data_IF_948935953362
#
_entry.id   IF_948935953362
#
_cell.length_a   1.000
_cell.length_b   1.000
_cell.length_c   1.000
_cell.angle_alpha   90.00
_cell.angle_beta   90.00
_cell.angle_gamma   90.00
#
_symmetry.space_group_name_H-M   'P 1'
#
loop_
_entity.id
_entity.type
_entity.pdbx_description
1 polymer ?
#
# COMPACT_ATOMS: atom_id res chain seq x y z
N UNK A 1 -41.46 -13.83 -23.99
CA UNK A 1 -40.03 -13.93 -24.36
C UNK A 1 -39.33 -14.11 -22.91
N UNK A 2 -38.25 -14.73 -22.75
CA UNK A 2 -37.21 -15.05 -21.42
C UNK A 2 -36.16 -14.02 -21.46
N UNK A 3 -36.40 -13.10 -20.82
CA UNK A 3 -35.20 -12.24 -20.56
C UNK A 3 -33.73 -12.89 -19.57
N UNK A 4 -32.90 -13.28 -20.74
CA UNK A 4 -31.52 -14.03 -20.01
C UNK A 4 -31.14 -12.91 -19.46
N UNK A 5 -30.58 -12.93 -17.91
CA UNK A 5 -29.58 -11.94 -17.37
C UNK A 5 -28.62 -12.79 -17.11
N UNK A 6 -27.46 -12.04 -17.96
CA UNK A 6 -26.39 -13.20 -17.46
C UNK A 6 -25.25 -12.61 -16.20
N UNK A 7 -24.95 -12.98 -15.22
CA UNK A 7 -24.05 -12.95 -14.29
C UNK A 7 -23.12 -12.81 -14.79
N UNK A 8 -22.64 -11.26 -14.87
CA UNK A 8 -20.96 -11.25 -15.08
C UNK A 8 -20.00 -10.92 -14.43
N UNK A 9 -19.23 -11.85 -13.68
CA UNK A 9 -18.40 -12.14 -12.91
C UNK A 9 -16.82 -11.04 -12.86
N UNK A 10 -16.93 -9.86 -12.43
CA UNK A 10 -15.44 -9.23 -12.43
C UNK A 10 -14.66 -9.86 -11.41
N UNK A 11 -13.36 -9.59 -12.10
CA UNK A 11 -12.50 -10.09 -11.25
C UNK A 11 -12.24 -8.28 -10.99
N UNK A 12 -12.02 -7.92 -10.08
CA UNK A 12 -11.03 -6.76 -9.20
C UNK A 12 -9.91 -6.40 -9.16
N UNK A 13 -8.99 -5.47 -10.09
CA UNK A 13 -8.39 -5.41 -10.35
C UNK A 13 -8.19 -4.05 -9.04
N UNK A 14 -7.61 -4.22 -7.68
CA UNK A 14 -7.51 -3.48 -6.56
C UNK A 14 -6.59 -2.91 -6.91
N UNK A 15 -6.65 -1.53 -7.21
CA UNK A 15 -5.55 -0.25 -6.60
C UNK A 15 -5.08 -0.74 -4.98
N UNK A 16 -4.10 -0.80 -5.10
CA UNK A 16 -3.50 -0.21 -3.39
C UNK A 16 -4.00 0.98 -3.40
N UNK A 17 -4.33 1.27 -2.11
CA UNK A 17 -4.68 2.54 -1.78
C UNK A 17 -3.38 3.06 -1.17
N UNK A 18 -2.64 4.15 -1.69
CA UNK A 18 -1.55 4.84 -0.55
C UNK A 18 -2.12 5.40 0.57
N UNK A 19 -1.16 5.41 1.35
CA UNK A 19 -1.80 6.35 2.62
C UNK A 19 -1.19 7.19 2.57
N UNK A 20 -2.16 8.67 3.02
CA UNK A 20 -1.61 9.94 2.72
C UNK A 20 -1.21 10.33 4.19
N UNK A 21 -0.32 11.25 4.13
CA UNK A 21 0.28 11.76 5.15
C UNK A 21 -0.22 13.06 4.93
N UNK A 22 -0.62 13.94 6.13
CA UNK A 22 -1.56 15.33 6.40
C UNK A 22 -0.04 16.12 6.51
N UNK A 23 -0.96 17.40 4.87
CA UNK A 23 -0.09 18.39 5.20
C UNK A 23 -0.60 19.71 5.20
N UNK A 24 -0.67 20.12 6.64
CA UNK A 24 -0.34 21.48 7.05
C UNK A 24 -0.52 22.60 5.71
N UNK A 25 -1.71 23.20 5.99
CA UNK A 25 -2.60 24.49 5.79
C UNK A 25 -1.61 25.81 5.78
N UNK A 26 -0.71 26.67 4.75
CA UNK A 26 -0.68 28.12 4.49
C UNK A 26 -1.78 28.61 4.26
N UNK A 27 -2.26 29.80 5.04
CA UNK A 27 -3.36 31.32 4.16
C UNK A 27 -2.62 31.92 3.04
N UNK A 28 -3.58 32.31 1.86
CA UNK A 28 -3.20 33.32 1.13
C UNK A 28 -3.09 34.29 1.36
N UNK A 29 -2.27 35.11 0.69
CA UNK A 29 -2.46 36.73 0.66
C UNK A 29 -2.39 37.53 -0.47
N UNK A 30 -3.14 38.33 -0.31
CA UNK A 30 -4.02 39.37 -1.35
C UNK A 30 -3.84 40.04 -2.84
N UNK A 31 -4.63 39.72 -3.30
CA UNK A 31 -4.90 40.19 -5.04
C UNK A 31 -3.87 41.36 -5.45
N UNK A 32 -3.89 42.20 -6.67
CA UNK A 32 -4.38 43.44 -7.04
C UNK A 32 -4.89 43.11 -8.43
N UNK A 33 -5.73 44.19 -8.23
CA UNK A 33 -6.35 44.65 -9.39
C UNK A 33 -6.15 44.56 -10.90
N UNK A 34 -6.97 44.79 -11.72
CA UNK A 34 -7.26 45.05 -13.17
C UNK A 34 -7.35 46.13 -14.03
N UNK A 35 -6.75 45.76 -14.92
CA UNK A 35 -7.14 47.53 -16.00
C UNK A 35 -7.56 46.95 -17.58
N UNK A 36 -8.38 47.51 -17.95
CA UNK A 36 -9.05 46.86 -19.31
C UNK A 36 -8.30 47.25 -20.55
N UNK A 37 -8.62 46.43 -21.63
CA UNK A 37 -9.12 46.76 -22.91
C UNK A 37 -7.73 46.16 -24.31
N UNK A 38 -8.00 45.27 -24.52
CA UNK A 38 -8.07 45.52 -26.37
C UNK A 38 -9.23 43.78 -26.44
N UNK A 39 -10.23 44.23 -27.87
CA UNK A 39 -10.81 43.24 -28.31
C UNK A 39 -9.80 42.70 -29.75
N UNK A 40 -9.45 41.69 -29.45
CA UNK A 40 -9.12 40.88 -31.01
C UNK A 40 -9.19 39.27 -30.79
N UNK A 41 -9.90 39.18 -31.60
CA UNK A 41 -10.32 37.12 -31.87
C UNK A 41 -10.11 36.40 -31.11
N UNK A 42 -11.44 35.84 -30.61
CA UNK A 42 -11.37 34.22 -30.24
C UNK A 42 -11.25 33.37 -31.01
N UNK A 43 -10.02 32.55 -31.09
CA UNK A 43 -9.27 31.77 -31.07
C UNK A 43 -9.68 30.98 -29.94
N UNK A 44 -10.34 29.93 -29.44
CA UNK A 44 -10.73 29.26 -28.50
C UNK A 44 -9.61 28.85 -28.45
N UNK A 45 -8.45 29.09 -27.38
CA UNK A 45 -7.07 28.20 -27.21
C UNK A 45 -8.36 26.95 -26.13
N UNK A 46 -7.82 25.52 -26.32
CA UNK A 46 -8.77 24.55 -25.26
C UNK A 46 -8.21 24.90 -23.88
N UNK A 47 -9.27 25.36 -22.95
CA UNK A 47 -8.89 25.35 -21.50
C UNK A 47 -7.98 23.95 -21.11
N UNK A 48 -6.71 24.70 -20.24
CA UNK A 48 -5.94 23.65 -20.03
C UNK A 48 -6.93 23.27 -18.54
N UNK A 49 -7.32 22.32 -18.06
CA UNK A 49 -8.51 21.29 -17.38
C UNK A 49 -7.16 20.23 -16.50
N UNK A 50 -7.46 20.24 -15.73
CA UNK A 50 -5.86 19.75 -14.74
C UNK A 50 -4.50 19.69 -15.33
N UNK A 51 -4.30 20.69 -15.70
CA UNK A 51 -2.72 20.62 -16.74
C UNK A 51 -2.52 20.17 -17.82
N UNK A 52 -3.42 19.76 -18.27
CA UNK A 52 -3.97 18.40 -19.70
C UNK A 52 -4.29 19.55 -20.78
N UNK A 53 -3.76 19.49 -21.94
CA UNK A 53 -4.55 19.93 -23.36
C UNK A 53 -5.24 19.19 -23.78
N UNK A 54 -6.40 19.75 -23.40
CA UNK A 54 -7.81 19.32 -24.20
C UNK A 54 -7.74 18.53 -25.64
N UNK A 55 -8.29 17.88 -26.23
CA UNK A 55 -7.78 17.59 -27.67
C UNK A 55 -9.06 17.35 -28.05
N UNK A 56 -10.26 16.62 -27.50
CA UNK A 56 -11.71 16.91 -27.89
C UNK A 56 -12.55 16.85 -26.83
N UNK A 57 -13.50 16.87 -26.61
CA UNK A 57 -14.38 17.04 -25.89
C UNK A 57 -15.87 16.31 -26.60
N UNK A 58 -16.94 15.90 -25.76
CA UNK A 58 -18.32 15.49 -26.11
C UNK A 58 -19.21 16.38 -25.46
N UNK A 59 -20.10 15.99 -26.26
CA UNK A 59 -21.57 17.17 -26.30
C UNK A 59 -22.35 16.48 -25.16
N UNK A 60 -23.42 16.70 -24.08
CA UNK A 60 -23.75 15.88 -23.58
C UNK A 60 -25.39 16.40 -24.61
N UNK A 61 -26.27 15.26 -25.95
CA UNK A 61 -26.61 16.02 -26.68
C UNK A 61 -28.15 14.99 -26.29
N UNK A 62 -28.18 14.18 -25.64
CA UNK A 62 -29.66 13.56 -25.04
C UNK A 62 -29.56 13.63 -23.80
N UNK A 63 -30.71 13.52 -22.77
CA UNK A 63 -31.39 13.35 -21.81
C UNK A 63 -30.60 11.86 -21.09
N UNK A 64 -29.91 11.78 -20.02
CA UNK A 64 -28.82 10.60 -19.86
C UNK A 64 -29.84 9.04 -18.79
N UNK A 65 -31.11 8.98 -19.61
CA UNK A 65 -31.80 7.94 -18.93
C UNK A 65 -31.53 6.69 -18.81
N UNK A 66 -31.19 5.98 -19.62
CA UNK A 66 -30.42 4.95 -19.43
C UNK A 66 -29.36 4.69 -18.84
N UNK A 67 -28.20 5.70 -18.85
CA UNK A 67 -27.32 6.23 -17.83
C UNK A 67 -27.58 6.10 -16.09
N UNK A 68 -28.97 6.57 -15.91
CA UNK A 68 -29.56 7.00 -14.90
C UNK A 68 -30.18 6.41 -14.11
N UNK A 69 -30.84 5.04 -14.89
CA UNK A 69 -31.35 3.62 -14.36
C UNK A 69 -30.29 3.04 -13.93
N UNK A 70 -29.39 2.73 -15.17
CA UNK A 70 -27.86 1.70 -14.28
C UNK A 70 -27.59 2.59 -13.21
N UNK A 71 -26.74 3.75 -13.25
CA UNK A 71 -26.45 4.10 -12.02
C UNK A 71 -27.37 4.23 -10.59
N UNK A 72 -28.69 3.70 -10.67
CA UNK A 72 -29.48 3.37 -9.75
C UNK A 72 -29.54 2.30 -8.93
N UNK A 73 -28.56 0.92 -10.01
CA UNK A 73 -28.20 -0.03 -9.39
C UNK A 73 -27.30 0.19 -8.32
N UNK A 74 -26.36 0.90 -8.85
CA UNK A 74 -24.82 0.90 -7.62
C UNK A 74 -25.59 1.39 -6.51
N UNK A 75 -26.56 1.89 -5.97
CA UNK A 75 -26.86 2.23 -4.99
C UNK A 75 -27.76 1.07 -4.04
N UNK A 76 -27.85 0.36 -5.08
CA UNK A 76 -28.63 -0.78 -4.42
C UNK A 76 -27.60 -2.22 -4.41
N UNK A 77 -26.87 -2.13 -4.78
CA UNK A 77 -25.52 -3.08 -4.13
C UNK A 77 -25.10 -3.19 -3.02
N UNK A 78 -25.28 -4.70 -2.48
CA UNK A 78 -24.78 -5.25 -1.18
C UNK A 78 -23.56 -4.25 -0.84
N UNK A 79 -22.27 -4.69 -1.27
CA UNK A 79 -21.05 -3.81 -0.88
C UNK A 79 -21.60 -2.57 -0.60
N UNK A 80 -21.93 -1.20 -1.67
CA UNK A 80 -22.37 -0.37 -1.24
C UNK A 80 -23.22 -0.06 0.17
N UNK A 81 -23.45 -0.58 0.06
CA UNK A 81 -25.29 -0.19 1.15
C UNK A 81 -24.36 -0.92 2.48
N UNK A 82 -23.40 -1.93 2.59
CA UNK A 82 -22.87 -2.10 3.33
C UNK A 82 -21.46 -1.48 3.94
N UNK A 83 -21.04 -0.90 2.97
CA UNK A 83 -19.95 0.61 3.20
C UNK A 83 -18.73 -0.18 3.19
N UNK A 84 -18.62 -1.32 1.94
CA UNK A 84 -17.43 -1.93 1.48
C UNK A 84 -16.85 -0.30 1.10
N UNK A 85 -16.88 -0.10 0.17
CA UNK A 85 -16.63 1.41 -0.48
C UNK A 85 -16.68 2.63 0.50
N UNK A 86 -16.75 2.72 1.87
CA UNK A 86 -16.85 3.27 2.42
C UNK A 86 -18.35 4.23 2.91
N UNK A 87 -18.25 5.93 3.11
CA UNK A 87 -19.58 5.65 3.54
C UNK A 87 -20.52 6.32 2.68
N UNK A 88 -22.06 5.31 2.19
CA UNK A 88 -22.46 5.58 0.98
C UNK A 88 -23.58 6.54 0.87
N UNK A 89 -22.41 7.59 0.30
CA UNK A 89 -22.90 8.88 0.32
C UNK A 89 -23.66 8.87 -1.48
N UNK A 90 -24.10 10.08 -1.73
CA UNK A 90 -24.84 10.06 -3.10
C UNK A 90 -23.27 10.46 -4.21
N UNK A 91 -22.38 11.54 -4.01
CA UNK A 91 -21.21 11.17 -4.07
C UNK A 91 -19.86 10.44 -4.61
N UNK A 92 -20.42 9.24 -3.40
CA UNK A 92 -19.62 7.70 -3.87
C UNK A 92 -20.70 6.94 -4.61
N UNK A 93 -21.82 7.21 -4.86
CA UNK A 93 -22.78 6.26 -5.69
C UNK A 93 -22.18 6.76 -7.52
N UNK A 94 -22.22 8.18 -6.87
CA UNK A 94 -22.03 8.85 -8.26
C UNK A 94 -20.57 8.49 -8.91
N UNK A 95 -19.43 8.53 -7.90
CA UNK A 95 -18.39 7.80 -8.39
C UNK A 95 -17.88 6.28 -9.03
N UNK A 96 -18.71 5.83 -8.34
CA UNK A 96 -18.98 4.25 -8.74
C UNK A 96 -19.57 4.03 -10.03
N UNK A 97 -20.59 4.86 -10.57
CA UNK A 97 -21.27 4.60 -11.55
C UNK A 97 -20.58 5.36 -12.70
N UNK A 98 -19.94 6.07 -12.54
CA UNK A 98 -18.39 6.96 -13.20
C UNK A 98 -17.91 5.94 -13.75
N UNK A 99 -17.27 4.87 -12.87
CA UNK A 99 -16.09 3.72 -12.83
C UNK A 99 -17.11 2.52 -13.62
N UNK A 100 -17.98 2.57 -13.41
CA UNK A 100 -18.76 1.60 -14.07
C UNK A 100 -19.58 1.33 -15.26
N UNK A 101 -19.64 2.42 -15.45
CA UNK A 101 -20.32 2.80 -17.26
C UNK A 101 -19.72 3.49 -17.55
N UNK A 102 -19.19 4.83 -17.46
CA UNK A 102 -18.61 5.75 -18.28
C UNK A 102 -16.95 4.97 -18.65
N UNK A 103 -16.31 4.64 -17.55
CA UNK A 103 -14.98 3.76 -18.00
C UNK A 103 -15.23 2.51 -18.66
N UNK A 104 -16.07 1.78 -18.39
CA UNK A 104 -16.55 0.98 -19.14
C UNK A 104 -16.68 1.06 -21.02
N UNK A 105 -17.45 2.06 -20.79
CA UNK A 105 -17.83 2.39 -22.43
C UNK A 105 -16.61 3.35 -23.11
N UNK A 106 -15.92 3.72 -22.15
CA UNK A 106 -14.72 4.43 -22.73
C UNK A 106 -13.53 3.22 -23.16
N UNK A 107 -13.54 2.49 -22.18
CA UNK A 107 -12.42 1.15 -22.36
C UNK A 107 -12.77 0.68 -23.27
N UNK A 108 -13.94 -0.08 -23.48
CA UNK A 108 -14.76 -0.67 -25.07
C UNK A 108 -14.69 0.32 -26.22
N UNK A 109 -14.58 1.39 -25.92
CA UNK A 109 -14.69 2.36 -27.51
C UNK A 109 -12.68 2.37 -27.95
N UNK A 110 -11.79 2.57 -26.48
CA UNK A 110 -10.70 2.63 -26.87
C UNK A 110 -10.33 1.76 -26.93
N UNK A 111 -10.28 0.40 -26.71
CA UNK A 111 -9.87 -0.75 -27.82
C UNK A 111 -10.37 -1.60 -28.79
N UNK A 112 -11.63 -1.25 -29.25
CA UNK A 112 -11.95 -1.32 -30.55
C UNK A 112 -11.07 -0.24 -31.60
N UNK A 113 -10.91 0.78 -31.13
CA UNK A 113 -10.07 2.12 -31.80
C UNK A 113 -8.81 1.83 -32.02
N UNK A 114 -7.90 1.44 -30.81
CA UNK A 114 -6.51 1.23 -30.76
C UNK A 114 -5.96 0.05 -30.73
N UNK A 115 -6.75 -1.12 -30.28
CA UNK A 115 -6.28 -2.20 -29.85
C UNK A 115 -5.84 -2.07 -28.74
N UNK A 116 -4.67 -2.42 -28.62
CA UNK A 116 -3.16 -2.05 -27.60
C UNK A 116 -3.44 -1.02 -27.36
N UNK A 117 -3.82 -0.21 -26.38
CA UNK A 117 -3.56 1.17 -26.05
C UNK A 117 -2.60 1.74 -25.43
N UNK A 118 -2.34 0.97 -24.98
CA UNK A 118 -0.90 1.40 -23.67
C UNK A 118 0.48 1.76 -24.48
N UNK A 119 0.42 1.54 -25.97
CA UNK A 119 1.22 2.13 -27.52
C UNK A 119 0.83 3.22 -27.74
N UNK A 120 -0.40 3.25 -27.16
CA UNK A 120 -0.90 4.77 -27.94
C UNK A 120 -0.67 6.22 -26.86
N UNK A 121 -1.37 5.86 -25.35
CA UNK A 121 -1.51 6.45 -24.45
C UNK A 121 -1.51 6.31 -23.40
N UNK A 122 -2.63 6.55 -22.25
CA UNK A 122 -2.78 6.61 -20.87
C UNK A 122 -4.37 6.73 -20.87
N UNK A 123 -4.82 5.45 -20.16
CA UNK A 123 -5.98 5.35 -19.32
C UNK A 123 -6.31 5.55 -17.60
N UNK A 124 -6.55 6.32 -17.13
CA UNK A 124 -6.99 6.07 -15.89
C UNK A 124 -8.31 6.78 -15.28
N UNK A 125 -8.74 6.32 -14.25
CA UNK A 125 -10.25 7.28 -13.41
C UNK A 125 -9.48 8.04 -12.46
N UNK A 126 -9.75 9.05 -12.38
CA UNK A 126 -10.24 10.01 -11.11
C UNK A 126 -11.40 10.13 -10.26
N UNK A 127 -11.34 9.94 -8.83
CA UNK A 127 -12.53 9.73 -8.15
C UNK A 127 -12.56 10.79 -6.89
N UNK A 128 -13.96 11.31 -6.63
CA UNK A 128 -13.59 12.50 -5.52
C UNK A 128 -13.25 12.07 -4.48
N UNK A 129 -13.15 10.44 -3.98
CA UNK A 129 -12.32 10.41 -3.19
C UNK A 129 -10.92 10.47 -3.03
N UNK A 130 -10.29 10.44 -4.14
CA UNK A 130 -8.71 10.87 -4.35
C UNK A 130 -8.68 12.38 -4.12
N UNK A 131 -9.59 13.37 -3.73
CA UNK A 131 -9.32 14.65 -3.80
C UNK A 131 -9.05 15.42 -5.28
N UNK A 132 -9.43 14.98 -6.51
CA UNK A 132 -8.97 15.05 -7.52
C UNK A 132 -10.00 16.11 -7.84
N UNK A 133 -9.79 17.29 -8.09
CA UNK A 133 -10.19 18.90 -8.62
C UNK A 133 -11.55 17.93 -9.96
N UNK A 134 -11.30 17.55 -10.72
CA UNK A 134 -12.14 16.79 -11.68
C UNK A 134 -12.09 15.87 -11.98
N UNK A 135 -13.29 14.69 -11.19
CA UNK A 135 -12.95 13.30 -11.44
C UNK A 135 -14.15 13.14 -12.72
N UNK A 136 -13.70 12.22 -12.97
CA UNK A 136 -13.89 11.56 -14.71
C UNK A 136 -12.42 10.49 -15.12
N UNK A 137 -13.28 10.19 -16.48
CA UNK A 137 -12.18 9.05 -16.78
C UNK A 137 -11.72 9.81 -17.97
N UNK A 138 -10.14 9.51 -17.84
CA UNK A 138 -9.19 10.53 -18.26
C UNK A 138 -8.04 9.45 -19.73
N UNK A 139 -8.20 10.10 -20.79
CA UNK A 139 -7.50 9.24 -21.93
C UNK A 139 -6.57 10.28 -22.88
N UNK A 140 -5.17 10.08 -22.03
CA UNK A 140 -4.43 10.54 -22.58
C UNK A 140 -3.78 9.65 -24.32
N UNK A 141 -3.54 10.47 -25.20
CA UNK A 141 -3.17 9.97 -26.63
C UNK A 141 -1.62 10.98 -26.92
N UNK A 142 -0.62 10.19 -26.76
CA UNK A 142 0.78 11.05 -27.12
C UNK A 142 0.67 11.75 -28.56
N UNK A 143 0.56 10.57 -29.37
CA UNK A 143 0.50 11.29 -30.95
C UNK A 143 -0.85 10.88 -31.46
N UNK A 144 -1.85 12.20 -31.21
CA UNK A 144 -3.18 12.21 -31.65
C UNK A 144 -2.98 12.29 -33.14
N UNK A 145 -3.92 11.46 -33.67
CA UNK A 145 -4.23 10.94 -35.48
C UNK A 145 -5.94 10.65 -35.70
N UNK A 146 -6.15 10.26 -36.63
CA UNK A 146 -7.33 10.07 -37.04
C UNK A 146 -8.31 9.31 -36.62
N UNK A 147 -7.61 8.32 -35.68
CA UNK A 147 -8.49 7.18 -34.56
C UNK A 147 -9.08 8.72 -33.21
N UNK A 148 -8.59 9.64 -33.68
CA UNK A 148 -9.27 10.00 -32.04
C UNK A 148 -10.79 10.94 -32.36
N UNK A 149 -10.94 11.17 -33.48
CA UNK A 149 -11.96 11.65 -34.38
C UNK A 149 -13.03 10.12 -34.36
N UNK A 150 -12.65 8.93 -34.51
CA UNK A 150 -13.33 7.67 -34.76
C UNK A 150 -13.35 7.17 -33.20
N UNK A 151 -12.87 7.90 -32.39
CA UNK A 151 -12.88 7.51 -30.47
C UNK A 151 -14.33 8.54 -30.05
N UNK A 152 -14.16 9.48 -30.36
CA UNK A 152 -14.68 10.71 -30.25
C UNK A 152 -16.73 10.00 -30.60
N UNK A 153 -16.59 9.97 -31.76
CA UNK A 153 -17.50 9.42 -32.82
C UNK A 153 -18.05 8.50 -32.27
N UNK A 154 -17.59 7.37 -31.58
CA UNK A 154 -17.91 5.95 -31.05
C UNK A 154 -18.78 6.45 -29.76
N UNK A 155 -17.68 7.63 -28.73
CA UNK A 155 -18.40 7.85 -27.45
C UNK A 155 -19.55 8.88 -27.28
N UNK A 156 -19.07 9.95 -28.50
CA UNK A 156 -20.80 10.49 -29.09
C UNK A 156 -21.54 9.85 -29.12
N UNK A 157 -21.90 8.74 -29.72
CA UNK A 157 -23.37 7.71 -30.34
C UNK A 157 -23.73 7.40 -29.00
N UNK A 158 -23.00 7.04 -27.92
CA UNK A 158 -23.49 6.45 -26.81
C UNK A 158 -23.56 7.60 -25.78
N UNK A 159 -22.98 9.07 -25.79
CA UNK A 159 -23.67 10.25 -25.22
C UNK A 159 -24.86 10.67 -26.26
N UNK A 160 -24.92 10.33 -26.91
CA UNK A 160 -26.52 10.79 -28.28
C UNK A 160 -27.35 10.02 -27.48
N UNK A 161 -27.04 8.07 -27.00
CA UNK A 161 -28.28 7.47 -27.00
C UNK A 161 -28.63 7.65 -25.62
N UNK A 162 -27.90 8.58 -24.70
CA UNK A 162 -28.09 8.60 -23.39
C UNK A 162 -27.90 7.41 -22.37
N UNK A 163 -26.60 6.85 -22.71
CA UNK A 163 -25.90 5.51 -22.41
C UNK A 163 -25.05 5.92 -21.11
N UNK A 164 -24.34 7.31 -21.47
CA UNK A 164 -23.31 7.64 -20.86
C UNK A 164 -23.09 9.02 -20.15
N UNK A 165 -22.49 9.75 -19.59
CA UNK A 165 -22.68 11.20 -19.55
C UNK A 165 -21.29 11.53 -20.39
N UNK A 166 -21.44 12.85 -20.76
CA UNK A 166 -19.82 13.23 -22.09
C UNK A 166 -19.12 14.45 -20.33
N UNK A 167 -19.70 14.64 -19.45
CA UNK A 167 -19.15 15.55 -18.68
C UNK A 167 -17.77 15.03 -17.90
N UNK A 168 -17.88 13.41 -17.55
CA UNK A 168 -16.77 13.08 -16.77
C UNK A 168 -15.46 12.38 -17.39
N UNK A 169 -15.67 12.49 -18.94
CA UNK A 169 -15.15 11.94 -20.11
C UNK A 169 -13.61 13.12 -20.65
N UNK A 170 -12.50 13.07 -20.41
CA UNK A 170 -11.73 13.69 -20.68
C UNK A 170 -10.84 13.24 -21.54
N UNK A 171 -10.71 13.93 -22.81
CA UNK A 171 -9.87 13.29 -24.00
C UNK A 171 -8.76 14.63 -23.89
N UNK A 172 -7.33 13.62 -23.98
CA UNK A 172 -6.21 15.20 -23.63
C UNK A 172 -4.72 14.44 -24.61
N UNK A 173 -4.05 15.63 -24.94
CA UNK A 173 -2.77 15.28 -25.18
C UNK A 173 -1.64 14.92 -24.66
N UNK A 174 -1.14 13.66 -24.00
CA UNK A 174 -0.35 13.19 -23.46
C UNK A 174 1.18 13.68 -23.64
N UNK A 175 2.32 13.43 -23.07
CA UNK A 175 3.38 13.60 -23.19
C UNK A 175 3.78 12.50 -23.40
N UNK A 176 3.67 10.92 -23.32
CA UNK A 176 4.22 9.89 -23.11
C UNK A 176 2.81 8.70 -23.35
N UNK A 177 3.26 7.43 -23.66
CA UNK A 177 2.14 6.48 -23.48
C UNK A 177 2.47 5.42 -22.32
N UNK A 178 1.49 4.49 -21.68
CA UNK A 178 2.16 3.50 -20.90
C UNK A 178 3.13 2.80 -20.98
N UNK A 179 2.93 2.52 -22.09
CA UNK A 179 4.51 1.69 -22.74
C UNK A 179 5.96 2.12 -22.10
N UNK A 180 6.06 4.00 -22.39
CA UNK A 180 7.27 3.94 -22.53
C UNK A 180 7.02 4.54 -20.75
N UNK A 181 6.55 4.43 -20.05
CA UNK A 181 6.62 4.62 -18.64
C UNK A 181 7.19 3.14 -18.26
N UNK A 182 5.96 2.32 -18.74
CA UNK A 182 7.04 1.09 -18.06
C UNK A 182 8.08 0.58 -18.69
N UNK A 183 9.10 1.02 -19.42
CA UNK A 183 10.24 0.72 -20.69
C UNK A 183 11.17 1.59 -19.46
N UNK A 184 10.52 2.82 -19.07
CA UNK A 184 11.28 4.01 -18.50
C UNK A 184 11.43 2.80 -16.83
N UNK A 185 10.31 2.32 -16.23
CA UNK A 185 10.49 1.64 -15.17
C UNK A 185 11.41 0.98 -15.04
N UNK A 186 10.96 -0.59 -15.93
CA UNK A 186 11.53 -1.89 -16.57
C UNK A 186 13.41 -1.18 -16.50
N UNK A 187 13.96 -0.48 -17.17
CA UNK A 187 15.40 0.15 -16.67
C UNK A 187 16.37 0.74 -15.57
N UNK A 188 15.25 1.67 -14.91
CA UNK A 188 15.39 1.83 -13.45
C UNK A 188 15.46 0.63 -13.01
N UNK A 189 14.52 -0.20 -12.63
CA UNK A 189 14.26 -1.53 -11.94
C UNK A 189 15.44 -2.48 -12.45
N UNK A 190 16.22 -2.89 -13.40
CA UNK A 190 17.12 -3.62 -13.88
C UNK A 190 18.50 -2.65 -13.27
N UNK A 191 18.70 -1.55 -12.80
CA UNK A 191 19.88 -1.03 -12.52
C UNK A 191 19.60 -0.75 -10.94
N UNK A 192 18.56 -1.15 -10.13
CA UNK A 192 18.32 -1.26 -8.81
C UNK A 192 18.29 -2.19 -8.15
N UNK A 193 17.87 -3.17 -9.62
CA UNK A 193 18.43 -4.58 -8.91
C UNK A 193 19.69 -4.97 -8.92
N UNK A 194 20.50 -4.36 -9.72
CA UNK A 194 21.95 -4.59 -9.74
C UNK A 194 22.38 -4.36 -8.27
N UNK A 195 21.96 -2.85 -8.10
CA UNK A 195 22.79 -2.24 -7.04
C UNK A 195 22.16 -3.02 -5.14
N UNK A 196 20.91 -3.50 -5.54
CA UNK A 196 20.21 -3.90 -4.36
C UNK A 196 21.22 -5.58 -4.01
N UNK A 197 21.32 -6.32 -5.00
CA UNK A 197 22.16 -7.71 -5.16
C UNK A 197 23.55 -6.70 -4.93
N UNK A 198 24.26 -5.86 -5.38
CA UNK A 198 25.47 -6.06 -4.96
C UNK A 198 25.77 -5.23 -3.69
N UNK A 199 24.70 -5.18 -2.53
CA UNK A 199 24.41 -4.24 -1.59
C UNK A 199 25.09 -5.84 -0.61
N UNK A 200 26.23 -5.50 0.52
CA UNK A 200 26.56 -5.95 1.37
C UNK A 200 25.63 -7.15 2.03
N UNK A 201 24.58 -6.18 2.52
CA UNK A 201 23.46 -6.91 3.26
C UNK A 201 22.39 -6.83 2.29
N UNK A 202 21.67 -8.41 2.54
CA UNK A 202 20.64 -8.74 1.67
C UNK A 202 19.56 -8.19 1.87
N UNK A 203 19.41 -7.24 2.84
CA UNK A 203 17.82 -6.87 3.28
C UNK A 203 17.62 -5.81 2.17
N UNK A 204 18.44 -5.43 1.22
CA UNK A 204 18.44 -4.15 0.75
C UNK A 204 16.86 -4.36 -0.54
N UNK A 205 15.96 -3.53 -0.30
CA UNK A 205 14.80 -3.76 -1.36
C UNK A 205 14.60 -2.50 -2.27
N UNK A 206 13.62 -2.58 -2.96
CA UNK A 206 12.98 -1.57 -3.62
C UNK A 206 11.71 -1.65 -4.37
N UNK A 207 11.12 -0.57 -4.33
CA UNK A 207 10.22 -0.75 -6.12
C UNK A 207 10.22 0.59 -7.01
N UNK A 208 9.87 -0.09 -7.89
CA UNK A 208 9.13 1.29 -9.02
C UNK A 208 8.00 1.09 -9.62
N UNK A 209 7.68 2.06 -9.97
CA UNK A 209 6.29 2.06 -10.46
C UNK A 209 5.97 3.18 -11.39
N UNK A 210 5.48 3.21 -12.57
CA UNK A 210 4.90 4.43 -13.26
C UNK A 210 3.95 5.24 -12.62
N UNK A 211 3.62 6.03 -13.03
CA UNK A 211 2.45 6.55 -11.97
C UNK A 211 2.15 7.35 -13.51
N UNK A 212 0.94 6.57 -14.31
CA UNK A 212 0.22 7.40 -15.41
C UNK A 212 -0.75 8.39 -14.92
N UNK A 213 -0.50 8.76 -14.12
CA UNK A 213 -1.38 10.31 -14.64
C UNK A 213 -0.28 11.21 -14.46
N UNK A 214 0.76 11.02 -13.53
CA UNK A 214 1.62 12.87 -13.84
C UNK A 214 2.75 12.12 -14.92
N UNK A 215 3.01 11.00 -15.12
CA UNK A 215 4.22 10.41 -15.92
C UNK A 215 5.43 10.54 -14.97
N UNK A 216 5.20 10.64 -14.05
CA UNK A 216 6.73 10.01 -12.95
C UNK A 216 6.71 8.87 -13.24
N UNK A 217 8.31 8.64 -12.84
CA UNK A 217 8.43 7.07 -11.97
C UNK A 217 8.70 7.17 -10.63
N UNK A 218 8.37 6.84 -10.11
CA UNK A 218 7.97 6.23 -8.57
C UNK A 218 9.17 5.47 -8.08
N UNK A 219 10.11 5.85 -7.06
CA UNK A 219 11.44 5.05 -6.71
C UNK A 219 11.10 4.75 -5.09
N UNK A 220 10.71 3.66 -4.45
CA UNK A 220 11.06 3.52 -3.28
C UNK A 220 12.20 2.99 -2.88
N UNK A 221 12.69 3.23 -2.08
CA UNK A 221 14.32 2.17 -1.72
C UNK A 221 14.51 2.48 -0.42
N UNK A 222 15.18 1.26 0.41
CA UNK A 222 16.00 1.26 1.76
C UNK A 222 17.63 1.25 1.72
N UNK A 223 18.32 1.78 0.40
CA UNK A 223 20.03 1.57 0.78
C UNK A 223 20.35 2.33 -0.40
N UNK A 224 19.79 2.73 -1.15
CA UNK A 224 20.50 4.03 -2.09
C UNK A 224 21.43 5.12 -1.39
N UNK A 225 22.27 5.30 -1.46
CA UNK A 225 22.98 6.82 -1.20
C UNK A 225 22.49 7.59 -2.21
N UNK A 226 23.35 9.15 -1.62
CA UNK A 226 22.15 10.55 -2.46
C UNK A 226 23.06 10.44 -4.00
N UNK A 227 24.42 10.18 -3.66
CA UNK A 227 24.86 9.88 -5.16
C UNK A 227 24.12 9.09 -6.20
N UNK A 228 24.07 7.94 -5.62
CA UNK A 228 23.01 6.82 -6.40
C UNK A 228 21.56 7.67 -6.91
N UNK A 229 20.84 7.96 -6.14
CA UNK A 229 19.60 8.53 -5.69
C UNK A 229 19.89 9.43 -8.05
N UNK A 230 20.85 10.17 -7.48
CA UNK A 230 21.45 11.62 -8.16
C UNK A 230 21.50 10.47 -9.68
N UNK A 231 22.18 10.08 -10.02
CA UNK A 231 22.78 9.00 -10.93
C UNK A 231 21.44 8.42 -11.80
N UNK A 232 20.89 7.67 -11.13
CA UNK A 232 19.25 6.96 -11.31
C UNK A 232 18.32 8.05 -12.11
N UNK A 233 18.10 9.15 -10.96
CA UNK A 233 17.46 10.42 -12.02
C UNK A 233 17.57 10.71 -13.04
N UNK A 234 19.26 10.60 -13.24
CA UNK A 234 19.72 11.61 -14.66
C UNK A 234 19.77 10.43 -16.07
N UNK A 235 19.57 8.63 -15.40
CA UNK A 235 19.06 8.09 -16.23
C UNK A 235 18.09 8.31 -17.20
N UNK A 236 16.68 9.10 -16.87
CA UNK A 236 15.56 9.28 -17.60
C UNK A 236 15.56 10.71 -17.69
N UNK A 237 16.12 11.64 -18.76
CA UNK A 237 15.98 12.68 -18.87
C UNK A 237 14.58 13.01 -19.04
N UNK A 238 13.80 12.54 -19.99
CA UNK A 238 12.47 12.68 -20.45
C UNK A 238 11.31 12.33 -19.46
N UNK A 239 12.05 11.62 -18.32
CA UNK A 239 10.81 11.23 -17.21
C UNK A 239 11.24 12.23 -15.56
N UNK A 240 10.15 12.62 -14.98
CA UNK A 240 10.80 13.14 -13.69
C UNK A 240 10.52 11.74 -13.10
N UNK A 241 11.70 11.45 -12.22
CA UNK A 241 11.92 10.13 -11.38
C UNK A 241 11.74 10.61 -9.45
N UNK A 242 10.82 10.21 -9.24
CA UNK A 242 10.89 10.78 -7.74
C UNK A 242 10.98 9.40 -6.68
N UNK A 243 12.15 9.82 -6.24
CA UNK A 243 12.85 8.84 -5.43
C UNK A 243 12.91 8.81 -4.01
N UNK A 244 12.05 8.32 -3.06
CA UNK A 244 12.02 7.93 -1.57
C UNK A 244 12.24 6.76 -0.75
N UNK A 245 12.93 7.04 0.52
CA UNK A 245 13.42 6.41 1.18
C UNK A 245 12.10 5.81 2.21
N UNK A 246 12.12 4.39 1.96
CA UNK A 246 10.75 3.36 2.56
C UNK A 246 11.64 3.04 3.66
N UNK A 247 10.71 3.45 5.10
CA UNK A 247 11.27 2.17 5.92
C UNK A 247 12.66 2.79 6.33
N UNK A 248 13.21 1.75 7.24
CA UNK A 248 14.51 2.35 7.84
C UNK A 248 15.81 2.22 6.76
N UNK A 249 16.79 2.36 6.81
CA UNK A 249 17.97 2.38 5.70
C UNK A 249 18.34 0.96 6.68
N UNK A 250 18.88 0.21 5.27
CA UNK A 250 19.93 -1.15 5.10
C UNK A 250 21.42 -0.46 6.22
N UNK A 251 21.52 -1.09 7.54
CA UNK A 251 22.53 -0.56 8.09
C UNK A 251 23.50 -1.24 7.37
N UNK A 252 24.64 0.00 6.70
CA UNK A 252 26.06 -0.51 5.70
C UNK A 252 27.41 -1.02 6.89
N UNK A 253 27.73 -2.32 6.60
CA UNK A 253 29.11 -2.94 7.10
C UNK A 253 29.50 -2.23 8.49
N UNK A 254 29.31 -3.24 9.80
CA UNK A 254 29.65 -2.28 11.15
C UNK A 254 28.75 -1.33 11.45
N UNK A 255 27.59 -1.02 11.08
CA UNK A 255 26.37 -0.25 11.55
C UNK A 255 25.62 -1.56 12.52
N UNK A 256 25.60 -1.06 13.85
CA UNK A 256 24.43 -1.56 14.43
C UNK A 256 23.11 -2.07 13.72
N UNK A 257 22.80 -3.22 13.51
CA UNK A 257 20.98 -4.14 13.16
C UNK A 257 20.39 -3.98 14.22
N UNK A 258 20.51 -3.89 14.98
CA UNK A 258 20.17 -3.99 16.69
C UNK A 258 20.20 -2.97 17.60
N UNK A 259 19.03 -2.22 18.06
CA UNK A 259 18.91 -1.10 18.98
C UNK A 259 18.51 -2.30 20.26
N UNK A 260 19.50 -1.53 21.45
CA UNK A 260 19.17 -2.26 22.66
C UNK A 260 18.51 -0.80 23.44
N UNK A 261 17.58 -1.00 24.41
CA UNK A 261 16.83 -0.31 24.92
C UNK A 261 17.48 0.26 26.52
N UNK A 262 17.73 1.84 26.42
CA UNK A 262 17.93 2.69 27.63
C UNK A 262 16.87 3.01 28.40
N UNK A 263 16.81 2.75 29.67
CA UNK A 263 16.72 1.54 30.36
C UNK A 263 16.43 0.11 29.46
N UNK A 264 17.47 -0.80 30.34
CA UNK A 264 17.47 -2.22 29.81
C UNK A 264 15.98 -2.68 30.29
N UNK A 265 15.27 -2.20 31.78
CA UNK A 265 14.42 -2.75 32.23
C UNK A 265 13.63 -1.65 32.83
N UNK A 266 11.90 -2.09 32.71
CA UNK A 266 11.11 -1.27 33.32
C UNK A 266 9.93 -2.42 34.63
N UNK A 267 9.77 -1.42 35.25
CA UNK A 267 8.71 -1.89 36.21
C UNK A 267 7.46 -2.40 35.86
N UNK A 268 7.01 -1.91 34.71
CA UNK A 268 5.56 -2.13 34.22
C UNK A 268 5.33 -2.66 33.28
N UNK A 269 4.62 -3.59 33.02
CA UNK A 269 4.93 -4.55 31.67
C UNK A 269 3.80 -3.93 30.94
N UNK A 270 4.35 -4.49 29.37
CA UNK A 270 3.65 -4.15 27.93
C UNK A 270 3.39 -5.22 26.97
N UNK A 271 2.39 -5.21 26.47
CA UNK A 271 1.66 -5.87 25.38
C UNK A 271 2.49 -5.16 23.86
N UNK A 272 3.19 -4.17 23.84
CA UNK A 272 4.13 -3.85 22.17
C UNK A 272 5.05 -5.12 21.98
N UNK A 273 5.38 -4.49 20.76
CA UNK A 273 6.16 -5.50 19.92
C UNK A 273 6.09 -6.57 19.87
N UNK A 274 7.06 -7.95 19.66
CA UNK A 274 6.44 -9.59 19.45
C UNK A 274 7.90 -10.32 20.18
N UNK A 275 7.49 -11.16 20.72
CA UNK A 275 8.74 -12.25 21.57
C UNK A 275 9.53 -12.70 20.22
N UNK A 276 10.68 -13.01 20.73
CA UNK A 276 11.80 -13.69 19.55
C UNK A 276 11.65 -15.42 20.46
N UNK A 277 10.65 -16.52 19.93
CA UNK A 277 10.51 -17.82 20.03
C UNK A 277 11.60 -18.51 20.11
N UNK A 278 12.36 -17.90 19.02
CA UNK A 278 13.09 -18.90 18.32
C UNK A 278 13.86 -17.82 18.02
N UNK A 279 15.75 -18.09 17.63
CA UNK A 279 16.82 -17.24 17.26
C UNK A 279 17.94 -18.19 16.57
N UNK A 280 18.40 -18.34 15.27
CA UNK A 280 19.08 -19.19 14.34
C UNK A 280 19.94 -18.11 14.27
N UNK A 281 21.35 -18.99 13.68
CA UNK A 281 22.47 -18.14 13.28
C UNK A 281 22.07 -16.76 12.22
N UNK A 282 21.13 -17.26 11.31
CA UNK A 282 20.92 -15.78 10.32
C UNK A 282 19.47 -15.98 10.39
N UNK A 283 18.45 -16.15 11.14
CA UNK A 283 17.31 -15.99 10.79
C UNK A 283 16.32 -15.70 12.08
N UNK A 284 15.11 -14.92 12.54
CA UNK A 284 14.31 -14.99 13.94
C UNK A 284 13.04 -15.32 13.82
N UNK A 285 12.46 -15.79 15.04
CA UNK A 285 10.80 -16.33 14.63
C UNK A 285 10.32 -15.16 15.75
N UNK A 286 9.64 -14.29 15.20
CA UNK A 286 8.98 -13.20 16.28
C UNK A 286 7.74 -13.54 16.54
N UNK A 287 6.61 -13.71 17.55
CA UNK A 287 5.52 -13.49 17.80
C UNK A 287 5.14 -12.49 18.47
N UNK A 288 4.00 -11.85 17.96
CA UNK A 288 3.26 -10.74 18.61
C UNK A 288 2.91 -10.97 19.81
N UNK A 289 3.27 -9.85 20.31
CA UNK A 289 3.01 -9.85 21.93
C UNK A 289 1.16 -9.89 22.53
N UNK A 290 0.64 -8.84 21.59
CA UNK A 290 -0.90 -9.11 21.67
C UNK A 290 -1.65 -9.98 20.19
N UNK A 291 -2.44 -10.42 20.40
CA UNK A 291 -3.42 -11.14 19.97
C UNK A 291 -4.41 -10.00 19.06
N UNK A 292 -4.73 -10.61 17.91
CA UNK A 292 -5.69 -9.57 16.79
C UNK A 292 -7.42 -10.52 16.78
N UNK A 293 -8.01 -9.96 17.04
CA UNK A 293 -9.01 -10.46 16.91
C UNK A 293 -9.82 -10.40 15.26
N UNK A 294 -10.15 -11.25 14.81
CA UNK A 294 -10.94 -11.29 13.34
C UNK A 294 -12.25 -11.98 13.51
N UNK A 295 -13.31 -12.38 14.60
CA UNK A 295 -14.10 -12.77 14.79
C UNK A 295 -14.72 -12.21 14.30
N UNK A 296 -14.73 -10.64 13.66
CA UNK A 296 -16.06 -10.06 13.22
C UNK A 296 -15.81 -10.31 11.26
N UNK A 297 -14.92 -11.11 11.07
CA UNK A 297 -15.03 -11.53 9.68
C UNK A 297 -14.78 -13.04 9.58
N UNK A 298 -15.66 -13.56 10.44
CA UNK A 298 -15.24 -15.02 10.82
C UNK A 298 -14.31 -15.50 10.97
N UNK A 299 -12.61 -15.05 11.46
CA UNK A 299 -11.79 -15.52 12.11
C UNK A 299 -11.46 -15.89 13.24
N UNK A 300 -10.20 -15.76 13.56
CA UNK A 300 -10.13 -16.31 15.05
C UNK A 300 -10.35 -15.12 16.19
N UNK A 301 -10.90 -15.27 17.51
CA UNK A 301 -10.85 -14.32 18.61
C UNK A 301 -9.65 -14.07 18.96
N UNK A 302 -8.79 -15.00 18.73
CA UNK A 302 -7.29 -14.73 19.12
C UNK A 302 -6.55 -15.41 18.21
N UNK A 303 -5.76 -14.52 17.23
CA UNK A 303 -4.98 -14.54 16.56
C UNK A 303 -3.38 -13.89 17.12
N UNK A 304 -2.18 -14.89 16.53
CA UNK A 304 -0.82 -14.11 16.48
C UNK A 304 -0.29 -14.47 15.77
N UNK A 305 0.38 -13.03 15.03
CA UNK A 305 0.77 -12.64 13.96
C UNK A 305 2.10 -13.26 14.37
N UNK A 306 2.36 -14.95 13.46
CA UNK A 306 4.26 -15.13 13.63
C UNK A 306 4.87 -14.99 12.32
N UNK A 307 6.26 -14.77 12.58
CA UNK A 307 6.86 -14.49 11.53
C UNK A 307 8.25 -14.74 11.77
N UNK A 308 8.94 -15.71 10.61
CA UNK A 308 10.21 -16.16 10.38
C UNK A 308 11.02 -14.45 9.78
N UNK A 309 11.72 -13.98 10.24
CA UNK A 309 12.73 -13.10 9.24
C UNK A 309 14.14 -13.29 9.10
N UNK A 310 14.60 -13.61 7.85
CA UNK A 310 15.77 -13.64 7.87
C UNK A 310 16.41 -12.40 8.36
N UNK A 311 17.64 -12.59 8.78
CA UNK A 311 18.21 -11.04 10.07
C UNK A 311 19.92 -12.01 10.03
N UNK A 312 20.63 -11.81 9.41
CA UNK A 312 22.52 -12.05 9.34
C UNK A 312 22.44 -11.72 11.12
N UNK A 313 23.33 -12.54 11.41
CA UNK A 313 24.07 -12.63 12.86
C UNK A 313 22.94 -12.59 13.96
N UNK A 314 21.99 -13.59 13.66
CA UNK A 314 20.62 -12.90 14.58
C UNK A 314 21.49 -14.06 15.93
N UNK A 315 21.77 -14.55 16.23
CA UNK A 315 22.29 -15.64 17.24
C UNK A 315 23.40 -15.00 17.97
N UNK A 316 24.16 -14.19 17.27
CA UNK A 316 25.09 -12.95 18.04
C UNK A 316 24.81 -12.43 18.82
N UNK A 317 23.77 -11.57 18.55
CA UNK A 317 23.02 -10.17 18.15
C UNK A 317 22.04 -9.89 18.93
N UNK A 318 20.73 -11.29 19.50
CA UNK A 318 19.37 -11.08 19.77
C UNK A 318 19.43 -12.86 20.42
N UNK A 319 18.46 -13.31 21.65
CA UNK A 319 18.26 -13.61 22.49
C UNK A 319 16.64 -13.90 22.44
N UNK A 320 16.60 -15.43 22.62
CA UNK A 320 14.85 -16.28 22.98
C UNK A 320 14.58 -15.22 24.32
N UNK A 321 13.03 -14.84 23.92
CA UNK A 321 12.30 -14.68 25.34
C UNK A 321 12.21 -13.01 25.24
N UNK A 322 12.96 -12.24 24.73
CA UNK A 322 13.31 -11.29 24.15
C UNK A 322 12.13 -10.42 23.75
N UNK A 323 11.65 -9.17 23.93
CA UNK A 323 10.71 -8.45 23.12
C UNK A 323 11.11 -7.51 21.71
N UNK A 324 10.92 -7.26 20.65
CA UNK A 324 11.05 -6.52 19.93
C UNK A 324 10.27 -6.05 19.08
N UNK A 325 10.82 -4.60 18.28
CA UNK A 325 9.79 -4.53 17.22
C UNK A 325 10.91 -4.52 15.79
N UNK A 326 10.69 -5.12 14.82
CA UNK A 326 11.02 -5.59 13.54
C UNK A 326 10.55 -4.49 12.56
N UNK A 327 11.41 -4.32 11.96
CA UNK A 327 11.36 -3.70 10.23
C UNK A 327 11.62 -3.99 9.77
N UNK A 328 11.04 -4.58 8.84
CA UNK A 328 10.70 -5.72 7.52
C UNK A 328 10.97 -4.94 6.47
N UNK A 329 12.10 -5.80 5.27
CA UNK A 329 12.52 -5.45 4.13
C UNK A 329 11.12 -5.89 3.43
N UNK A 330 10.53 -4.96 2.39
CA UNK A 330 10.03 -5.60 1.29
C UNK A 330 8.20 -6.45 1.69
N UNK A 331 8.31 -7.33 1.02
CA UNK A 331 6.78 -8.05 1.46
C UNK A 331 7.18 -9.48 2.34
N UNK A 332 6.23 -9.49 3.24
CA UNK A 332 6.01 -10.72 3.84
C UNK A 332 4.86 -11.77 3.10
N UNK A 333 5.74 -12.76 3.02
CA UNK A 333 4.94 -13.94 2.32
C UNK A 333 3.71 -14.45 3.07
N UNK A 334 2.38 -14.61 1.95
CA UNK A 334 1.29 -15.46 3.01
C UNK A 334 1.28 -16.93 3.67
N UNK A 335 2.07 -16.77 4.62
CA UNK A 335 1.95 -18.12 5.31
C UNK A 335 1.80 -18.48 6.99
N UNK A 336 1.75 -18.94 7.26
CA UNK A 336 1.72 -19.44 8.51
C UNK A 336 2.71 -20.39 9.21
N UNK A 337 3.77 -20.13 9.83
CA UNK A 337 3.98 -18.34 10.44
C UNK A 337 4.81 -17.45 8.72
N UNK A 338 4.17 -16.55 8.88
CA UNK A 338 4.57 -15.64 7.63
C UNK A 338 6.18 -15.45 7.18
N UNK A 339 6.78 -15.35 6.19
CA UNK A 339 8.60 -15.27 6.08
C UNK A 339 8.13 -14.05 5.57
N UNK A 340 9.34 -13.46 6.13
CA UNK A 340 9.79 -11.99 5.81
C UNK A 340 11.80 -11.85 5.66
N UNK A 341 11.91 -10.59 5.73
CA UNK A 341 13.48 -9.97 6.00
C UNK A 341 13.28 -8.91 6.68
N UNK A 342 14.59 -9.00 7.67
CA UNK A 342 14.79 -7.83 8.91
C UNK A 342 15.29 -6.70 8.11
N UNK A 343 15.32 -5.77 8.36
CA UNK A 343 16.59 -4.55 8.27
C UNK A 343 16.73 -4.33 9.60
N UNK A 344 16.03 -4.12 10.40
CA UNK A 344 16.12 -3.99 11.55
C UNK A 344 15.29 -4.29 13.08
N UNK A 345 16.77 -4.54 13.97
CA UNK A 345 15.17 -5.00 15.21
C UNK A 345 15.89 -4.02 16.14
N UNK A 346 14.92 -3.34 16.90
CA UNK A 346 14.79 -2.79 18.32
C UNK A 346 14.17 -3.67 19.23
N UNK A 347 15.45 -3.66 20.34
CA UNK A 347 14.86 -4.85 21.62
C UNK A 347 14.21 -3.48 22.19
N UNK A 348 12.65 -4.05 23.27
CA UNK A 348 12.23 -3.42 24.06
C UNK A 348 12.86 -3.59 25.42
N UNK A 349 12.87 -2.47 26.17
CA UNK A 349 12.63 -2.76 27.88
C UNK A 349 12.23 -3.99 28.11
N UNK A 350 12.78 -5.13 28.95
CA UNK A 350 12.17 -6.34 29.77
C UNK A 350 11.42 -5.82 30.99
N UNK A 351 10.22 -6.50 31.00
CA UNK A 351 9.45 -6.02 32.15
C UNK A 351 10.30 -6.88 33.23
N UNK A 352 10.39 -5.85 34.38
CA UNK A 352 11.12 -6.07 35.62
C UNK A 352 10.29 -5.69 37.07
N UNK A 353 9.67 -6.39 37.50
CA UNK A 353 8.88 -5.48 38.78
C UNK A 353 9.91 -5.46 39.80
N UNK A 354 9.50 -4.44 40.76
CA UNK A 354 10.52 -4.52 42.41
C UNK A 354 10.37 -6.07 42.54
N UNK A 355 11.46 -6.32 43.24
CA UNK A 355 11.76 -7.66 43.80
C UNK A 355 12.04 -8.68 43.25
N UNK A 356 11.85 -8.93 41.79
CA UNK A 356 12.04 -10.07 40.82
C UNK A 356 13.50 -9.81 40.37
N UNK A 357 13.93 -11.28 40.67
CA UNK A 357 15.47 -11.26 39.90
C UNK A 357 15.59 -11.78 38.85
N UNK A 358 14.40 -12.45 38.24
CA UNK A 358 14.66 -12.53 36.68
C UNK A 358 13.64 -11.48 36.24
N UNK A 359 13.60 -11.51 34.40
CA UNK A 359 12.98 -10.86 34.25
C UNK A 359 12.16 -11.43 33.26
N UNK A 360 11.14 -10.63 32.49
CA UNK A 360 10.17 -11.13 31.80
C UNK A 360 10.62 -11.98 30.56
N UNK A 361 12.12 -11.42 29.92
CA UNK A 361 12.82 -12.03 28.85
C UNK A 361 13.26 -13.21 29.30
N UNK A 362 14.01 -13.45 30.41
CA UNK A 362 14.10 -14.69 30.97
C UNK A 362 13.43 -15.37 31.60
N UNK A 363 12.39 -15.25 32.14
CA UNK A 363 10.88 -16.13 32.79
C UNK A 363 10.27 -16.72 30.86
N UNK A 364 10.12 -15.84 30.07
CA UNK A 364 9.85 -16.38 28.69
C UNK A 364 10.70 -17.22 28.29
N UNK A 365 12.00 -17.35 28.28
CA UNK A 365 13.31 -17.86 27.93
C UNK A 365 12.78 -19.97 28.13
N UNK A 366 13.00 -19.54 29.87
CA UNK A 366 13.02 -20.74 30.32
C UNK A 366 11.83 -21.65 30.02
N UNK A 367 10.78 -20.49 29.98
CA UNK A 367 9.28 -21.14 29.77
C UNK A 367 9.35 -21.97 28.13
N UNK A 368 9.92 -21.71 27.42
CA UNK A 368 10.52 -22.16 25.91
C UNK A 368 11.19 -22.87 25.70
N UNK A 369 11.97 -23.17 26.71
CA UNK A 369 13.43 -23.95 26.68
C UNK A 369 12.67 -25.55 27.40
N UNK A 370 12.15 -25.39 28.46
CA UNK A 370 11.10 -26.20 28.82
C UNK A 370 9.97 -26.85 28.21
N UNK A 371 9.83 -26.62 26.80
CA UNK A 371 9.17 -27.05 25.66
C UNK A 371 9.69 -27.97 24.72
N UNK A 372 11.17 -27.67 24.58
CA UNK A 372 11.71 -28.56 24.00
C UNK A 372 11.88 -29.70 23.63
N UNK A 373 11.26 -30.31 22.84
CA UNK A 373 11.07 -31.71 22.71
C UNK A 373 9.82 -32.17 22.57
N UNK A 374 8.62 -31.06 22.54
CA UNK A 374 7.28 -31.32 22.48
C UNK A 374 6.54 -30.64 21.38
N UNK A 375 6.09 -31.40 20.22
CA UNK A 375 5.81 -30.87 19.05
C UNK A 375 6.27 -29.49 18.16
N UNK A 376 5.78 -29.53 16.74
CA UNK A 376 6.43 -29.01 15.74
C UNK A 376 6.09 -27.29 15.35
N UNK A 377 5.15 -27.11 16.83
CA UNK A 377 4.17 -25.66 16.91
C UNK A 377 4.80 -24.82 17.45
N UNK A 378 4.21 -23.42 16.86
CA UNK A 378 4.77 -22.35 16.73
C UNK A 378 3.89 -21.96 18.25
N UNK A 379 4.84 -21.37 19.59
CA UNK A 379 3.88 -21.21 20.93
C UNK A 379 3.98 -19.62 20.58
N UNK A 380 2.65 -19.45 21.22
CA UNK A 380 2.25 -18.23 21.16
C UNK A 380 2.39 -17.41 22.79
N UNK A 381 2.89 -16.62 23.22
CA UNK A 381 2.73 -16.02 24.35
C UNK A 381 1.81 -15.13 24.65
N UNK A 382 1.08 -15.72 25.28
CA UNK A 382 -0.31 -14.94 26.01
C UNK A 382 -0.43 -14.42 27.22
N UNK A 383 0.34 -14.71 27.76
CA UNK A 383 0.88 -13.67 28.94
C UNK A 383 2.03 -14.08 29.99
N UNK A 384 2.39 -13.10 30.71
CA UNK A 384 3.45 -13.37 31.72
C UNK A 384 3.38 -12.20 32.92
N UNK A 385 3.38 -13.18 34.20
CA UNK A 385 2.98 -12.35 35.32
C UNK A 385 3.98 -12.22 36.40
N UNK A 386 4.70 -11.92 37.20
CA UNK A 386 4.88 -11.88 37.71
C UNK A 386 4.36 -11.84 39.63
N UNK A 387 4.68 -12.79 40.56
CA UNK A 387 4.06 -13.03 42.08
C UNK A 387 5.25 -13.31 42.76
N UNK A 388 5.29 -11.76 43.33
CA UNK A 388 5.64 -11.59 44.08
C UNK A 388 5.54 -12.38 45.87
N UNK A 389 4.45 -12.97 46.15
CA UNK A 389 4.28 -13.54 47.15
C UNK A 389 4.69 -15.29 47.03
N UNK A 390 4.67 -15.83 45.82
CA UNK A 390 5.09 -16.62 45.46
C UNK A 390 6.79 -16.84 45.39
N UNK A 391 7.17 -15.86 44.73
CA UNK A 391 8.68 -16.01 44.14
C UNK A 391 8.41 -16.72 42.78
N UNK A 392 7.75 -16.07 42.18
CA UNK A 392 7.51 -17.17 40.85
C UNK A 392 7.35 -16.24 39.52
N UNK A 393 7.27 -16.64 38.17
CA UNK A 393 6.75 -16.16 37.22
C UNK A 393 5.71 -17.49 36.34
N UNK A 394 4.60 -16.66 36.41
CA UNK A 394 3.87 -17.21 35.47
C UNK A 394 3.59 -17.54 34.02
N UNK A 395 4.10 -17.95 32.84
CA UNK A 395 3.76 -17.39 31.88
C UNK A 395 2.75 -18.52 31.25
N UNK A 396 1.88 -18.28 30.24
CA UNK A 396 1.15 -18.74 29.45
C UNK A 396 1.12 -18.66 28.14
N UNK A 397 0.91 -19.80 27.39
CA UNK A 397 1.56 -20.22 26.54
C UNK A 397 0.50 -20.72 25.09
N UNK A 398 0.24 -20.41 24.19
CA UNK A 398 -0.79 -20.72 23.25
C UNK A 398 -0.24 -21.66 22.44
N UNK A 399 -0.96 -22.99 22.08
CA UNK A 399 -0.70 -24.48 21.14
C UNK A 399 -1.58 -24.30 20.51
N UNK A 400 -1.72 -24.56 19.30
CA UNK A 400 -3.02 -24.74 19.01
C UNK A 400 -4.21 -24.83 19.13
N UNK A 401 -4.63 -23.43 19.71
CA UNK A 401 -5.77 -23.29 20.68
C UNK A 401 -5.44 -24.24 22.31
N UNK A 402 -4.52 -24.57 22.61
CA UNK A 402 -4.45 -24.84 23.65
C UNK A 402 -3.87 -24.29 24.75
N UNK A 403 -4.23 -23.65 26.03
CA UNK A 403 -2.82 -22.96 26.91
C UNK A 403 -2.55 -24.12 27.81
N UNK A 404 -0.75 -23.77 27.70
CA UNK A 404 -0.13 -24.24 28.38
C UNK A 404 0.61 -23.30 29.63
N UNK A 405 0.27 -23.43 30.70
CA UNK A 405 0.92 -23.10 32.12
C UNK A 405 2.29 -23.85 32.20
N UNK A 406 3.11 -22.66 32.45
CA UNK A 406 4.57 -22.85 32.81
C UNK A 406 4.77 -22.18 34.47
N UNK A 407 5.30 -22.64 35.18
CA UNK A 407 5.76 -21.93 36.75
C UNK A 407 7.26 -22.19 36.60
N UNK A 408 7.81 -21.06 36.51
CA UNK A 408 8.93 -20.62 36.91
C UNK A 408 9.34 -19.76 37.66
N UNK A 409 10.50 -20.71 38.95
CA UNK A 409 10.82 -19.64 40.15
C UNK A 409 11.56 -18.80 39.91
N UNK A 410 11.52 -17.75 40.52
CA UNK A 410 12.56 -16.53 40.65
C UNK A 410 13.86 -16.28 40.93
N UNK A 411 14.46 -17.71 41.25
CA UNK A 411 15.64 -18.22 41.48
C UNK A 411 16.76 -18.53 40.36
N UNK A 412 17.90 -18.03 40.25
CA UNK A 412 18.75 -18.77 39.34
C UNK A 412 19.61 -19.98 39.30
#
# INVERSE_FOLDING_TARGET
>A
MKKLVLPISFAFVLAACGTEGELSSEEPTEQPETTPGDESVSSEEPAAEGGHEIIATLEQTAEPTARNEAAAAVREMEEFTSGAFGEPTDELAEGLAVQQIEAQAVHEAVMDVYGNFSEAGVLYIETPQSGAAEPGVWVGIEEPDERVDELVSMLQEQVDAGEILAAPIHIFDSAYAEADLNAAANELGEKLNELATAHPNGAASFSVAPDVKTGEIQVGHNFLAKEQEQELAAMLPDQEVVIEQSGMMVPLPGEAAVAYPEPATVPEPSDKGAYLVDVEDDRILAIAAKAQDFSENGGQEEFYSAIWYDFPQAAEQLEVGQRVQVEAAGPIMESYPGQGTAVFVEVLPAYQPEGADLTEAEAVRTALEGMSGESFEVPAIQSVAYNAEADNWTVVLQLNGTEKEQIIPDEQ
#
